data_IF_248647314029
#
_entry.id   IF_248647314029
#
_cell.length_a   1.000
_cell.length_b   1.000
_cell.length_c   1.000
_cell.angle_alpha   90.00
_cell.angle_beta   90.00
_cell.angle_gamma   90.00
#
_symmetry.space_group_name_H-M   'P 1'
#
loop_
_entity.id
_entity.type
_entity.pdbx_description
1 polymer ?
#
# COMPACT_ATOMS: atom_id res chain seq x y z
N UNK A 1 15.78 -21.50 13.72
CA UNK A 1 14.80 -20.13 14.27
C UNK A 1 13.54 -20.22 14.25
N UNK A 2 12.99 -19.83 15.29
CA UNK A 2 11.42 -20.21 16.32
C UNK A 2 10.79 -18.91 15.09
N UNK A 3 9.99 -19.84 13.93
CA UNK A 3 8.96 -19.44 13.73
C UNK A 3 8.02 -18.36 14.19
N UNK A 4 8.14 -16.97 14.05
CA UNK A 4 7.92 -16.27 15.20
C UNK A 4 6.10 -15.79 14.30
N UNK A 5 5.01 -15.87 14.31
CA UNK A 5 3.80 -15.37 13.64
C UNK A 5 3.22 -14.03 13.51
N UNK A 6 4.40 -13.56 14.29
CA UNK A 6 4.00 -12.01 14.86
C UNK A 6 4.10 -11.24 13.72
N UNK A 7 4.19 -11.34 12.50
CA UNK A 7 4.03 -10.67 11.08
C UNK A 7 2.67 -10.63 10.44
N UNK A 8 2.02 -11.85 10.41
CA UNK A 8 0.95 -12.19 10.09
C UNK A 8 -0.03 -11.59 10.99
N UNK A 9 0.23 -11.82 12.59
CA UNK A 9 -0.91 -10.89 13.19
C UNK A 9 -1.07 -9.47 13.00
N UNK A 10 0.28 -9.01 12.52
CA UNK A 10 0.19 -7.40 12.82
C UNK A 10 -0.49 -7.20 11.07
N UNK A 11 -0.23 -7.71 10.21
CA UNK A 11 -0.35 -7.15 8.87
C UNK A 11 -2.42 -7.82 9.16
N UNK A 12 -2.64 -8.78 9.87
CA UNK A 12 -4.23 -8.96 10.06
C UNK A 12 -4.52 -8.17 10.87
N UNK A 13 -4.20 -7.60 11.84
CA UNK A 13 -4.74 -6.14 12.58
C UNK A 13 -4.57 -4.93 11.73
N UNK A 14 -4.21 -4.82 11.36
CA UNK A 14 -3.78 -3.43 10.13
C UNK A 14 -4.87 -3.13 9.14
N UNK A 15 -5.46 -4.55 8.56
CA UNK A 15 -6.41 -5.01 7.55
C UNK A 15 -7.78 -4.81 8.36
N UNK A 16 -7.43 -5.49 8.95
CA UNK A 16 -8.89 -5.65 10.45
C UNK A 16 -9.13 -4.38 10.46
N UNK A 17 -8.25 -3.55 11.23
CA UNK A 17 -8.53 -2.00 11.71
C UNK A 17 -8.81 -1.25 10.63
N UNK A 18 -8.15 -1.15 9.49
CA UNK A 18 -8.85 0.00 8.06
C UNK A 18 -10.00 -0.43 7.73
N UNK A 19 -10.56 -2.09 7.38
CA UNK A 19 -11.59 -2.25 7.22
C UNK A 19 -12.88 -1.52 7.99
N UNK A 20 -12.51 -1.95 9.37
CA UNK A 20 -13.78 -1.84 10.68
C UNK A 20 -13.83 -0.05 10.38
N UNK A 21 -12.48 0.79 10.47
CA UNK A 21 -12.82 2.45 10.35
C UNK A 21 -13.46 2.68 9.31
N UNK A 22 -12.92 2.10 8.03
CA UNK A 22 -13.77 2.61 6.73
C UNK A 22 -15.02 1.99 7.11
N UNK A 23 -15.40 0.77 7.45
CA UNK A 23 -17.27 0.88 7.44
C UNK A 23 -17.72 1.65 8.36
N UNK A 24 -16.92 1.81 9.27
CA UNK A 24 -17.64 3.04 10.58
C UNK A 24 -17.96 4.26 9.79
N UNK A 25 -16.56 4.82 9.02
CA UNK A 25 -16.75 6.03 8.49
C UNK A 25 -17.81 6.10 7.25
N UNK A 26 -18.11 5.12 6.53
CA UNK A 26 -18.68 4.75 5.16
C UNK A 26 -20.17 4.60 6.09
N UNK A 27 -20.85 4.44 7.42
CA UNK A 27 -22.21 4.21 7.43
C UNK A 27 -22.05 5.11 8.74
N UNK A 28 -21.53 6.25 8.83
CA UNK A 28 -21.90 7.32 10.29
C UNK A 28 -22.28 8.61 9.10
N UNK A 29 -23.66 9.26 10.05
CA UNK A 29 -23.93 9.86 9.84
C UNK A 29 -23.60 11.32 10.13
N UNK A 30 -23.06 11.36 8.75
CA UNK A 30 -22.53 12.88 8.86
C UNK A 30 -22.96 14.18 8.81
N UNK A 31 -24.29 14.58 9.03
CA UNK A 31 -25.55 15.60 9.90
C UNK A 31 -25.34 15.50 11.01
N UNK A 32 -25.37 14.15 12.01
CA UNK A 32 -25.34 14.65 13.27
C UNK A 32 -24.01 14.31 13.78
N UNK A 33 -22.62 13.41 13.23
CA UNK A 33 -21.53 13.62 13.86
C UNK A 33 -20.89 15.00 14.38
N UNK A 34 -20.20 14.78 15.65
CA UNK A 34 -19.01 16.24 15.95
C UNK A 34 -18.69 16.58 14.87
N UNK A 35 -18.24 17.88 14.59
CA UNK A 35 -17.48 18.45 13.73
C UNK A 35 -16.18 17.73 13.43
N UNK A 36 -15.68 16.82 14.88
CA UNK A 36 -14.36 16.87 14.41
C UNK A 36 -14.26 15.41 14.15
N UNK A 37 -15.08 14.49 14.63
CA UNK A 37 -15.02 13.02 14.45
C UNK A 37 -14.50 12.85 12.78
N UNK A 38 -15.34 13.81 12.21
CA UNK A 38 -14.79 13.40 10.61
C UNK A 38 -13.07 13.34 10.39
N UNK A 39 -12.53 14.86 10.69
CA UNK A 39 -11.32 14.75 10.26
C UNK A 39 -10.41 14.22 11.01
N UNK A 40 -10.42 13.46 12.58
CA UNK A 40 -9.51 12.70 12.94
C UNK A 40 -10.23 11.00 12.43
N UNK A 41 -11.37 10.95 11.95
CA UNK A 41 -11.64 9.85 11.57
C UNK A 41 -11.10 9.40 9.84
N UNK A 42 -10.70 10.49 9.41
CA UNK A 42 -9.92 10.85 8.40
C UNK A 42 -8.70 10.69 8.35
N UNK A 43 -7.66 11.05 9.18
CA UNK A 43 -6.34 10.75 9.84
C UNK A 43 -6.65 9.26 9.73
N UNK A 44 -7.16 9.02 10.63
CA UNK A 44 -6.59 7.43 11.45
C UNK A 44 -7.14 6.68 10.06
N UNK A 45 -8.12 6.67 9.10
CA UNK A 45 -8.38 6.02 7.50
C UNK A 45 -6.74 6.03 7.09
N UNK A 46 -6.23 7.53 6.67
CA UNK A 46 -4.89 7.86 6.47
C UNK A 46 -3.71 7.04 6.74
N UNK A 47 -3.47 7.01 7.92
CA UNK A 47 -2.73 6.15 8.65
C UNK A 47 -3.07 4.84 8.21
N UNK A 48 -4.36 4.44 8.69
CA UNK A 48 -4.19 2.71 8.20
C UNK A 48 -4.09 2.50 6.33
N UNK A 49 -3.90 3.10 5.80
CA UNK A 49 -3.87 3.04 4.32
C UNK A 49 -2.58 2.69 4.38
N UNK A 50 -1.49 4.00 5.03
CA UNK A 50 -0.20 3.78 5.08
C UNK A 50 0.08 2.33 5.62
N UNK A 51 -0.57 1.43 7.12
CA UNK A 51 -0.18 0.36 7.07
C UNK A 51 -0.38 -0.72 5.90
N UNK A 52 -1.43 -0.85 5.34
CA UNK A 52 -1.69 -1.61 4.39
C UNK A 52 -0.68 -1.02 3.29
N UNK A 53 -0.07 -0.19 3.01
CA UNK A 53 1.07 -0.37 1.86
C UNK A 53 2.46 -0.94 2.07
N UNK A 54 2.88 -0.40 3.80
CA UNK A 54 3.86 -1.26 4.83
C UNK A 54 3.61 -3.32 4.52
N UNK A 55 2.21 -3.44 5.09
CA UNK A 55 2.40 -4.32 4.74
C UNK A 55 2.64 -5.39 3.49
N UNK A 56 2.40 -4.72 2.35
CA UNK A 56 2.41 -5.43 1.32
C UNK A 56 4.20 -4.98 1.06
N UNK A 57 4.35 -3.96 1.16
CA UNK A 57 5.65 -4.16 1.43
C UNK A 57 6.84 -5.28 2.11
N UNK A 58 6.50 -5.35 2.93
CA UNK A 58 6.94 -6.31 3.88
C UNK A 58 6.43 -7.87 3.27
N UNK A 59 5.69 -8.07 2.83
CA UNK A 59 5.24 -8.92 1.99
C UNK A 59 5.76 -9.74 1.13
N UNK A 60 6.42 -8.38 0.29
CA UNK A 60 7.70 -8.48 -0.93
C UNK A 60 8.66 -9.09 -0.37
N UNK A 61 9.52 -8.54 0.62
CA UNK A 61 10.49 -8.89 1.52
C UNK A 61 10.50 -10.25 2.09
N UNK A 62 8.81 -10.75 2.57
CA UNK A 62 9.10 -12.17 2.99
C UNK A 62 8.60 -12.44 4.05
N UNK A 63 9.02 -10.94 5.34
CA UNK A 63 8.75 -10.79 6.40
C UNK A 63 7.70 -11.14 7.77
N UNK A 64 5.96 -11.48 6.96
CA UNK A 64 5.35 -11.30 8.07
C UNK A 64 5.05 -12.44 7.80
N UNK A 65 5.54 -13.81 6.95
CA UNK A 65 5.60 -14.98 7.62
C UNK A 65 7.00 -15.85 6.69
N UNK A 66 8.19 -15.47 7.32
CA UNK A 66 9.04 -16.29 7.01
C UNK A 66 9.44 -17.67 6.21
N UNK A 67 8.37 -18.90 6.46
CA UNK A 67 8.42 -19.64 6.84
C UNK A 67 7.29 -20.27 5.29
N UNK A 68 6.63 -19.50 4.91
CA UNK A 68 5.52 -19.66 4.21
C UNK A 68 5.28 -18.74 3.34
N UNK A 69 6.01 -18.64 1.92
CA UNK A 69 5.83 -17.71 0.99
C UNK A 69 4.80 -17.20 0.43
N UNK A 70 3.63 -18.28 0.16
CA UNK A 70 2.40 -18.20 -0.13
C UNK A 70 1.83 -17.15 0.89
N UNK A 71 2.18 -17.54 1.87
CA UNK A 71 0.93 -16.67 2.78
C UNK A 71 1.83 -15.13 2.69
N UNK A 72 2.46 -14.29 2.43
CA UNK A 72 3.25 -13.15 2.26
C UNK A 72 2.47 -12.39 0.81
N UNK A 73 2.88 -13.45 -0.55
CA UNK A 73 2.10 -13.35 -1.20
C UNK A 73 0.62 -12.92 -1.06
N UNK A 74 0.18 -13.48 -0.48
CA UNK A 74 -1.40 -13.33 -0.36
C UNK A 74 -1.63 -12.38 0.25
N UNK A 75 -0.88 -11.95 1.46
CA UNK A 75 -1.26 -10.86 2.37
C UNK A 75 -0.94 -9.62 2.00
N UNK A 76 0.29 -10.02 0.86
CA UNK A 76 0.71 -8.33 0.26
C UNK A 76 -0.33 -8.36 -1.34
N UNK A 77 -0.75 -9.06 -1.84
CA UNK A 77 -1.49 -8.60 -2.60
C UNK A 77 -3.31 -8.15 -2.55
N UNK A 78 -3.82 -8.59 -0.97
CA UNK A 78 -4.91 -8.37 -0.64
C UNK A 78 -4.55 -6.86 -0.03
N UNK A 79 -3.33 -6.75 0.56
CA UNK A 79 -2.92 -5.23 1.67
C UNK A 79 -3.12 -4.04 0.30
N UNK A 80 -2.41 -4.51 -1.20
CA UNK A 80 -2.13 -3.60 -2.25
C UNK A 80 -3.31 -3.45 -3.13
N UNK A 81 -4.03 -4.58 -2.62
CA UNK A 81 -5.30 -4.40 -3.49
C UNK A 81 -6.67 -3.34 -2.68
N UNK A 82 -6.65 -3.73 -1.17
CA UNK A 82 -6.83 -2.84 -0.79
C UNK A 82 -6.80 -1.35 -0.33
N UNK A 83 -5.48 -0.86 -0.78
CA UNK A 83 -4.75 0.53 -0.98
C UNK A 83 -5.49 0.93 -2.00
N UNK A 84 -4.94 0.56 -3.17
CA UNK A 84 -4.91 1.28 -4.72
C UNK A 84 -5.85 0.53 -5.53
N UNK A 85 -6.10 -1.17 -5.23
CA UNK A 85 -6.06 -2.09 -6.23
C UNK A 85 -5.06 -2.41 -7.24
N UNK A 86 -3.86 -2.04 -7.20
CA UNK A 86 -2.20 -2.18 -7.39
C UNK A 86 -2.01 -3.63 -7.80
N UNK A 87 -1.70 -4.25 -8.55
CA UNK A 87 -1.25 -5.37 -9.14
C UNK A 87 0.30 -5.43 -7.89
N UNK A 88 -0.37 -6.52 -7.24
CA UNK A 88 1.11 -6.89 -6.23
C UNK A 88 2.44 -7.51 -6.98
N UNK A 89 2.29 -8.42 -7.99
CA UNK A 89 3.32 -8.74 -8.87
C UNK A 89 3.89 -7.58 -9.76
N UNK A 90 3.25 -6.65 -10.12
CA UNK A 90 3.86 -5.59 -11.10
C UNK A 90 4.72 -4.86 -9.62
N UNK A 91 3.90 -4.56 -9.09
CA UNK A 91 4.74 -3.45 -7.76
C UNK A 91 5.97 -4.55 -6.96
N UNK A 92 5.66 -5.60 -6.91
CA UNK A 92 6.92 -6.46 -6.60
C UNK A 92 7.90 -6.77 -7.11
N UNK A 93 7.84 -6.67 -8.96
CA UNK A 93 9.09 -6.51 -9.42
C UNK A 93 9.82 -4.88 -9.28
N UNK A 94 9.03 -4.53 -9.51
CA UNK A 94 9.72 -2.86 -9.53
C UNK A 94 10.04 -2.55 -7.88
N UNK A 95 10.14 -3.09 -6.74
CA UNK A 95 10.44 -2.73 -5.56
C UNK A 95 11.58 -3.79 -5.49
N UNK A 96 11.99 -4.48 -6.06
CA UNK A 96 13.15 -5.37 -6.67
C UNK A 96 14.24 -5.02 -7.55
N UNK A 97 12.83 -3.82 -8.78
CA UNK A 97 14.21 -3.37 -9.30
C UNK A 97 14.98 -2.16 -8.50
N UNK A 98 13.60 -1.30 -7.59
CA UNK A 98 14.89 -0.37 -6.71
C UNK A 98 15.48 -0.44 -6.12
N UNK A 99 15.22 -1.72 -5.49
CA UNK A 99 16.41 -2.02 -4.10
C UNK A 99 18.08 -2.38 -5.07
N UNK A 100 17.82 -3.14 -6.13
CA UNK A 100 19.22 -3.30 -7.25
C UNK A 100 19.89 -2.51 -7.59
N UNK A 101 19.47 -1.36 -7.81
CA UNK A 101 20.04 -0.40 -8.24
C UNK A 101 19.36 0.58 -8.05
N UNK A 102 19.67 1.51 -7.04
CA UNK A 102 19.03 2.35 -6.10
C UNK A 102 19.34 3.73 -6.40
N UNK A 103 18.55 4.57 -6.87
CA UNK A 103 19.29 6.10 -7.28
C UNK A 103 19.89 6.01 -8.79
N UNK A 104 19.45 5.22 -9.75
CA UNK A 104 20.49 5.12 -10.86
C UNK A 104 19.05 5.23 -11.94
N UNK A 105 19.35 5.60 -12.93
CA UNK A 105 18.37 5.35 -14.31
C UNK A 105 17.93 4.06 -14.41
N UNK A 106 17.87 3.18 -13.96
CA UNK A 106 17.36 1.95 -14.06
C UNK A 106 16.31 1.34 -12.65
N UNK A 107 16.55 2.63 -11.19
CA UNK A 107 15.47 2.84 -10.71
C UNK A 107 13.88 3.21 -10.62
N UNK A 108 13.17 2.47 -10.96
CA UNK A 108 11.85 2.63 -11.25
C UNK A 108 11.04 4.20 -10.40
N UNK A 109 11.82 4.12 -9.47
CA UNK A 109 11.56 5.28 -8.29
C UNK A 109 12.34 7.12 -8.89
N UNK A 110 13.18 6.79 -9.59
CA UNK A 110 14.18 7.73 -10.00
C UNK A 110 13.48 8.63 -10.50
N UNK A 111 14.04 10.11 -10.18
CA UNK A 111 13.69 11.03 -11.02
C UNK A 111 14.44 11.57 -12.32
N UNK A 112 13.90 11.29 -13.61
CA UNK A 112 14.93 11.54 -14.33
C UNK A 112 15.70 12.70 -15.00
N UNK A 113 15.12 13.61 -14.30
CA UNK A 113 15.69 14.85 -14.89
C UNK A 113 15.05 15.93 -15.64
N UNK A 114 13.75 15.03 -16.35
CA UNK A 114 12.84 15.93 -17.45
C UNK A 114 11.72 16.33 -17.08
N UNK A 115 11.04 15.44 -16.46
CA UNK A 115 9.91 15.60 -15.86
C UNK A 115 9.70 16.38 -14.38
N UNK A 116 10.84 17.94 -14.73
CA UNK A 116 10.60 18.96 -13.78
C UNK A 116 9.57 19.41 -12.69
N UNK A 117 8.47 19.68 -13.33
CA UNK A 117 7.68 19.98 -12.47
C UNK A 117 7.09 18.70 -11.57
N UNK A 118 6.57 18.98 -10.58
CA UNK A 118 5.68 17.80 -9.62
C UNK A 118 4.56 17.14 -10.20
N UNK A 119 3.91 17.89 -11.06
CA UNK A 119 3.05 16.92 -11.29
C UNK A 119 3.33 16.38 -12.70
N UNK A 120 4.24 16.66 -13.66
CA UNK A 120 4.63 15.75 -14.59
C UNK A 120 5.38 14.74 -13.81
N UNK A 121 6.32 14.75 -13.30
CA UNK A 121 7.10 13.83 -12.20
C UNK A 121 6.01 12.83 -11.72
N UNK A 122 5.05 13.17 -11.21
CA UNK A 122 4.19 12.45 -10.08
C UNK A 122 3.39 11.63 -11.43
N UNK A 123 3.11 12.33 -12.40
CA UNK A 123 2.62 11.22 -13.75
C UNK A 123 3.33 10.21 -13.97
N UNK A 124 4.59 10.40 -14.43
CA UNK A 124 6.05 9.70 -14.92
C UNK A 124 6.07 8.53 -13.95
N UNK A 125 6.37 8.79 -13.08
CA UNK A 125 6.15 7.83 -11.32
C UNK A 125 4.83 6.49 -11.24
N UNK A 126 3.08 7.64 -11.46
CA UNK A 126 2.77 6.19 -11.25
C UNK A 126 2.14 5.24 -12.51
N UNK A 127 2.60 6.14 -13.84
CA UNK A 127 2.30 4.96 -14.98
C UNK A 127 3.33 3.88 -14.38
N UNK A 128 4.38 3.84 -13.92
CA UNK A 128 5.20 2.51 -13.69
C UNK A 128 4.70 1.73 -12.97
N UNK A 129 3.79 1.94 -12.24
CA UNK A 129 2.57 1.41 -11.05
C UNK A 129 1.36 0.90 -11.52
N UNK A 130 0.55 2.03 -11.91
CA UNK A 130 -0.72 2.00 -12.56
C UNK A 130 -1.25 1.52 -13.67
N UNK A 131 -2.22 0.44 -14.20
CA UNK A 131 -2.53 0.07 -15.14
C UNK A 131 -3.96 0.56 -15.86
N UNK A 132 -4.23 0.79 -17.24
CA UNK A 132 -5.35 1.37 -17.84
C UNK A 132 -6.41 1.44 -16.93
N UNK A 133 -6.79 0.25 -16.42
CA UNK A 133 -8.06 -0.81 -16.59
C UNK A 133 -8.28 -0.24 -14.76
N UNK A 134 -7.30 0.05 -13.83
CA UNK A 134 -7.44 0.79 -12.95
C UNK A 134 -8.45 2.08 -12.61
N UNK A 135 -8.00 3.16 -14.08
CA UNK A 135 -8.46 4.29 -14.33
C UNK A 135 -9.94 3.94 -14.81
N UNK A 136 -10.41 3.29 -15.76
CA UNK A 136 -11.28 3.22 -16.73
C UNK A 136 -12.59 2.67 -15.76
N UNK A 137 -12.34 1.46 -15.02
CA UNK A 137 -13.29 0.98 -14.56
C UNK A 137 -13.49 -0.80 -15.13
#
# INVERSE_FOLDING_TARGET
MKSTNKGLFIALGIIGLWGLSLSILLTLDVRRAHLVVLPLGMLCQTFLYTGLFITSHDAMHGSICPTHPRINNVMGALAVRLYALFSYRKLQKKHWEHHRTPASDKDPDFHDGHHTSFLAWYFHFMKEYLSWWQIVG
#
